data_IF_614346102436
#
_entry.id   IF_614346102436
#
_cell.length_a   1.000
_cell.length_b   1.000
_cell.length_c   1.000
_cell.angle_alpha   90.00
_cell.angle_beta   90.00
_cell.angle_gamma   90.00
#
_symmetry.space_group_name_H-M   'P 1'
#
loop_
_entity.id
_entity.type
_entity.pdbx_description
1 polymer ?
#
# COMPACT_ATOMS: atom_id res chain seq x y z
N UNK A 1 -4.12 -3.15 17.45
CA UNK A 1 -3.15 -2.90 16.69
C UNK A 1 -3.48 -1.87 15.27
N UNK A 2 -3.23 -1.29 15.36
CA UNK A 2 -3.68 0.41 14.84
C UNK A 2 -3.03 0.47 13.23
N UNK A 3 -3.91 0.35 12.75
CA UNK A 3 -3.75 0.29 11.21
C UNK A 3 -5.53 0.19 10.84
N UNK A 4 -5.46 1.17 9.58
CA UNK A 4 -6.92 1.60 9.13
C UNK A 4 -6.23 0.88 7.69
N UNK A 5 -7.80 0.35 7.56
CA UNK A 5 -8.18 -0.25 6.04
C UNK A 5 -8.73 0.32 5.49
N UNK A 6 -8.98 0.89 4.29
CA UNK A 6 -9.72 1.41 3.18
C UNK A 6 -9.52 0.41 2.02
N UNK A 7 -11.08 -0.10 1.42
CA UNK A 7 -11.05 -1.02 0.34
C UNK A 7 -11.96 0.01 -0.59
N UNK A 8 -11.50 0.20 -1.31
CA UNK A 8 -12.59 1.01 -2.66
C UNK A 8 -13.25 2.14 -1.65
N UNK A 9 -13.12 3.05 -1.27
CA UNK A 9 -13.27 3.83 -0.39
C UNK A 9 -14.11 3.58 0.82
N UNK A 10 -14.08 2.75 1.10
CA UNK A 10 -14.76 2.07 2.60
C UNK A 10 -13.46 1.59 3.14
N UNK A 11 -13.92 1.74 5.09
CA UNK A 11 -13.10 1.68 5.64
C UNK A 11 -13.78 0.74 6.23
N UNK A 12 -12.86 -0.91 6.14
CA UNK A 12 -13.29 -2.17 7.04
C UNK A 12 -12.95 -2.10 8.62
N UNK A 13 -13.66 -2.49 9.64
CA UNK A 13 -13.50 -2.67 10.70
C UNK A 13 -13.00 -3.16 11.72
N UNK A 14 -12.24 -4.09 11.12
CA UNK A 14 -10.93 -4.54 11.26
C UNK A 14 -9.90 -5.09 10.31
N UNK A 15 -8.62 -5.12 10.53
CA UNK A 15 -7.40 -5.52 9.70
C UNK A 15 -7.14 -6.65 10.24
N UNK A 16 -6.83 -7.94 9.24
CA UNK A 16 -6.34 -8.84 9.82
C UNK A 16 -5.79 -9.50 8.60
N UNK A 17 -4.34 -10.85 8.73
CA UNK A 17 -3.83 -10.99 7.57
C UNK A 17 -4.75 -11.55 6.14
N UNK A 18 -5.57 -12.36 6.74
CA UNK A 18 -6.69 -13.17 5.72
C UNK A 18 -7.37 -12.06 5.10
N UNK A 19 -7.74 -10.63 5.65
CA UNK A 19 -9.32 -9.47 5.15
C UNK A 19 -8.29 -9.05 4.10
N UNK A 20 -6.38 -8.89 4.55
CA UNK A 20 -5.42 -8.47 3.43
C UNK A 20 -5.06 -8.78 2.02
N UNK A 21 -5.04 -10.27 2.54
CA UNK A 21 -4.89 -11.63 1.38
C UNK A 21 -6.62 -10.90 0.52
N UNK A 22 -7.60 -10.84 0.86
CA UNK A 22 -8.51 -10.89 0.35
C UNK A 22 -8.91 -9.94 -0.25
N UNK A 23 -8.55 -8.50 0.36
CA UNK A 23 -8.52 -7.05 0.03
C UNK A 23 -7.91 -7.06 -1.44
N UNK A 24 -6.34 -7.83 -1.66
CA UNK A 24 -5.46 -7.91 -2.36
C UNK A 24 -5.33 -8.08 -3.95
N UNK A 25 -6.35 -9.82 -3.37
CA UNK A 25 -6.65 -10.62 -4.55
C UNK A 25 -7.97 -9.52 -5.26
N UNK A 26 -8.97 -8.82 -4.63
CA UNK A 26 -9.84 -8.86 -5.10
C UNK A 26 -9.61 -7.28 -5.53
N UNK A 27 -8.82 -7.15 -6.07
CA UNK A 27 -8.71 -5.87 -6.68
C UNK A 27 -8.47 -6.06 -8.24
N UNK A 28 -9.18 -5.11 -8.80
CA UNK A 28 -9.49 -5.57 -10.06
C UNK A 28 -9.65 -4.04 -11.12
N UNK A 29 -9.22 -4.21 -12.57
CA UNK A 29 -8.68 -2.98 -13.70
C UNK A 29 -10.21 -1.68 -13.68
N UNK A 30 -9.93 -1.08 -12.92
CA UNK A 30 -11.58 -0.01 -12.61
C UNK A 30 -9.97 1.33 -11.65
N UNK A 31 -10.91 2.33 -12.14
CA UNK A 31 -10.73 3.48 -10.99
C UNK A 31 -11.01 3.58 -9.51
N UNK A 32 -12.27 2.96 -9.28
CA UNK A 32 -12.76 2.84 -8.07
C UNK A 32 -12.30 1.62 -7.13
N UNK A 33 -11.23 0.61 -7.72
CA UNK A 33 -10.67 -0.33 -7.37
C UNK A 33 -9.46 -0.09 -6.38
N UNK A 34 -8.91 -0.10 -5.51
CA UNK A 34 -8.14 0.06 -4.55
C UNK A 34 -8.03 -0.21 -3.28
N UNK A 35 -6.86 -0.52 -2.88
CA UNK A 35 -6.58 -0.83 -1.37
C UNK A 35 -5.94 0.30 -0.56
N UNK A 36 -6.06 0.85 0.78
CA UNK A 36 -5.09 1.49 1.51
C UNK A 36 -4.97 1.23 2.81
N UNK A 37 -3.74 1.14 3.24
CA UNK A 37 -3.25 0.52 4.71
C UNK A 37 -2.20 1.60 5.52
N UNK A 38 -2.89 2.27 6.44
CA UNK A 38 -2.72 3.31 6.88
C UNK A 38 -2.50 3.09 8.30
N UNK A 39 -0.85 2.98 8.88
CA UNK A 39 -0.69 2.80 10.08
C UNK A 39 -0.86 4.36 10.95
N UNK A 40 -1.56 4.31 12.46
CA UNK A 40 -1.83 5.07 13.34
C UNK A 40 -0.60 6.23 13.40
N UNK A 41 0.63 5.52 13.41
CA UNK A 41 1.75 6.66 13.48
C UNK A 41 2.83 5.75 12.48
N UNK A 42 3.51 6.66 11.77
CA UNK A 42 3.89 6.45 10.70
C UNK A 42 5.07 5.25 11.21
N UNK A 43 5.44 4.21 10.03
CA UNK A 43 6.77 3.61 9.77
C UNK A 43 7.48 3.53 9.29
N UNK A 44 9.16 3.73 10.04
CA UNK A 44 9.83 4.38 9.72
C UNK A 44 9.54 5.42 7.73
N UNK A 45 8.41 6.93 8.56
CA UNK A 45 8.45 7.88 8.39
C UNK A 45 6.96 7.56 7.03
N UNK A 46 7.08 6.15 6.67
CA UNK A 46 5.62 6.10 5.94
C UNK A 46 4.22 6.10 6.24
N UNK A 47 3.38 6.93 5.57
CA UNK A 47 2.39 7.06 6.42
C UNK A 47 0.98 6.00 5.42
N UNK A 48 1.45 5.19 4.50
CA UNK A 48 0.70 4.66 3.71
C UNK A 48 1.20 3.48 3.28
N UNK A 49 0.31 2.50 2.84
CA UNK A 49 1.00 1.49 1.88
C UNK A 49 -0.76 1.52 0.60
N UNK A 50 -0.24 1.59 -0.44
CA UNK A 50 -1.44 1.87 -1.46
C UNK A 50 -1.63 0.71 -2.98
N UNK A 51 -1.96 -0.17 -3.15
CA UNK A 51 -2.12 -0.48 -4.41
C UNK A 51 -3.42 -0.70 -5.27
N UNK A 52 -3.66 -0.28 -6.83
CA UNK A 52 -4.48 -0.45 -7.53
C UNK A 52 -4.08 -1.08 -8.58
N UNK A 53 -5.01 -1.89 -9.50
CA UNK A 53 -4.56 -2.46 -10.75
C UNK A 53 -4.73 -1.40 -11.74
N UNK A 54 -3.56 -1.39 -12.98
CA UNK A 54 -3.95 -1.05 -13.91
C UNK A 54 -3.43 -1.43 -14.97
N UNK A 55 -4.12 -1.90 -16.22
CA UNK A 55 -3.84 -2.72 -17.30
C UNK A 55 -2.93 -3.69 -17.17
N UNK A 56 -3.80 -4.96 -16.40
CA UNK A 56 -3.03 -6.07 -15.52
C UNK A 56 -1.97 -5.76 -14.46
N UNK A 57 -1.43 -4.42 -14.33
CA UNK A 57 -0.03 -4.81 -13.41
C UNK A 57 -0.66 -3.67 -12.14
N UNK A 58 0.24 -4.18 -10.90
CA UNK A 58 -0.31 -3.86 -10.18
C UNK A 58 0.31 -2.38 -9.93
N UNK A 59 0.27 -1.42 -9.04
CA UNK A 59 0.96 -0.55 -8.68
C UNK A 59 0.68 -0.18 -7.13
N UNK A 60 1.85 -0.01 -6.63
CA UNK A 60 1.86 -0.10 -5.37
C UNK A 60 2.69 0.94 -4.83
N UNK A 61 2.40 1.83 -4.08
CA UNK A 61 2.74 3.17 -3.49
C UNK A 61 2.89 3.57 -2.15
N UNK A 62 3.47 4.39 -1.54
CA UNK A 62 4.04 4.65 -0.13
C UNK A 62 4.39 6.05 -0.58
N UNK A 63 4.27 6.77 0.56
CA UNK A 63 5.07 8.42 0.85
C UNK A 63 5.19 8.14 2.19
N UNK A 64 6.40 8.57 1.92
CA UNK A 64 7.55 8.56 3.35
C UNK A 64 7.73 10.49 3.52
N UNK A 65 7.33 11.03 4.93
CA UNK A 65 6.99 12.09 5.53
C UNK A 65 7.91 12.35 6.71
N UNK A 66 8.93 13.75 6.09
CA UNK A 66 10.19 14.42 6.95
C UNK A 66 9.82 15.74 7.30
N UNK A 67 9.12 15.89 8.53
CA UNK A 67 8.49 17.03 8.82
C UNK A 67 7.44 18.04 7.81
N UNK A 68 7.86 18.86 7.08
CA UNK A 68 7.17 19.82 5.86
C UNK A 68 7.25 19.16 4.49
N UNK A 69 8.69 18.08 4.10
CA UNK A 69 8.99 17.28 3.08
C UNK A 69 8.49 16.21 2.76
N UNK A 70 8.42 15.37 1.72
CA UNK A 70 7.80 14.32 1.46
C UNK A 70 8.30 13.75 0.26
N UNK A 71 8.41 12.24 0.30
CA UNK A 71 9.10 11.31 -0.79
C UNK A 71 7.89 10.44 -1.31
N UNK A 72 7.62 10.33 -2.30
CA UNK A 72 6.44 9.43 -3.09
C UNK A 72 7.23 8.28 -3.98
N UNK A 73 7.02 6.84 -3.77
CA UNK A 73 7.61 5.86 -4.07
C UNK A 73 6.62 5.30 -4.87
N UNK A 74 7.02 4.29 -6.12
CA UNK A 74 6.18 3.61 -6.95
C UNK A 74 6.53 2.39 -7.12
N UNK A 75 5.70 1.21 -7.42
CA UNK A 75 6.34 0.15 -7.51
C UNK A 75 5.32 -0.83 -8.72
N UNK A 76 6.03 -1.33 -9.53
CA UNK A 76 4.36 -2.20 -10.30
C UNK A 76 4.94 -3.35 -10.93
N UNK A 77 4.34 -4.48 -10.32
CA UNK A 77 4.18 -5.85 -10.72
C UNK A 77 3.05 -6.49 -11.12
N UNK A 78 3.08 -7.71 -11.88
CA UNK A 78 2.36 -8.45 -12.41
C UNK A 78 2.01 -9.21 -11.42
N UNK A 79 2.82 -9.63 -9.69
CA UNK A 79 2.24 -10.72 -9.28
C UNK A 79 1.84 -10.58 -8.05
N UNK A 80 0.85 -10.66 -7.80
CA UNK A 80 -0.27 -10.39 -6.66
C UNK A 80 0.26 -11.03 -5.10
N UNK A 81 1.21 -11.88 -5.27
CA UNK A 81 1.75 -12.49 -4.14
C UNK A 81 3.00 -11.63 -4.10
N UNK A 82 3.13 -11.29 -4.56
CA UNK A 82 4.73 -10.02 -4.24
C UNK A 82 3.75 -8.84 -3.79
N UNK A 83 2.43 -8.23 -4.33
CA UNK A 83 1.80 -7.27 -3.41
C UNK A 83 1.08 -7.46 -2.61
N UNK A 84 0.50 -8.66 -2.03
CA UNK A 84 0.14 -9.44 -0.90
C UNK A 84 1.24 -9.42 0.07
N UNK A 85 2.34 -9.94 -0.10
CA UNK A 85 3.90 -9.94 0.95
C UNK A 85 3.80 -8.67 1.39
N UNK A 86 4.21 -7.80 0.31
CA UNK A 86 4.20 -5.96 0.67
C UNK A 86 3.14 -6.00 2.04
N UNK A 87 1.55 -5.59 1.96
CA UNK A 87 0.82 -5.25 2.44
C UNK A 87 0.83 -6.43 4.09
N UNK A 88 1.02 -7.47 4.11
CA UNK A 88 0.80 -8.64 4.91
C UNK A 88 2.40 -8.00 5.77
N UNK A 89 3.85 -7.98 5.45
CA UNK A 89 4.81 -7.35 5.75
C UNK A 89 4.94 -5.79 6.75
N UNK A 90 4.19 -5.51 5.95
CA UNK A 90 4.06 -3.87 6.64
C UNK A 90 3.02 -3.57 7.63
N UNK A 91 2.00 -4.54 7.70
CA UNK A 91 0.53 -4.82 8.59
C UNK A 91 1.44 -5.86 10.03
N UNK A 92 1.97 -7.39 9.94
CA UNK A 92 2.35 -8.18 11.08
C UNK A 92 3.64 -7.61 11.34
N UNK A 93 4.32 -6.82 10.66
CA UNK A 93 6.15 -7.18 10.72
C UNK A 93 6.61 -5.72 10.68
N UNK A 94 5.23 -4.52 10.73
CA UNK A 94 5.65 -2.90 11.02
C UNK A 94 6.61 -2.50 10.01
N UNK A 95 6.85 -3.29 8.67
CA UNK A 95 8.28 -3.05 7.91
C UNK A 95 7.77 -2.70 6.78
N UNK A 96 8.69 -1.56 6.23
CA UNK A 96 8.30 -0.85 4.65
C UNK A 96 8.68 -1.64 3.78
N UNK A 97 8.41 -2.11 2.64
CA UNK A 97 9.14 -2.58 1.20
C UNK A 97 10.71 -1.73 1.35
N UNK A 98 11.51 -2.46 0.54
CA UNK A 98 12.72 -2.01 0.52
C UNK A 98 13.05 -1.52 -1.02
N UNK A 99 12.90 -0.16 -0.77
CA UNK A 99 12.57 1.24 -1.55
C UNK A 99 13.71 1.29 -2.80
N UNK A 100 14.84 0.36 -2.99
CA UNK A 100 16.17 0.35 -3.79
C UNK A 100 15.72 0.09 -5.35
N UNK A 101 14.28 -0.77 -4.93
CA UNK A 101 13.86 -1.15 -6.46
C UNK A 101 12.67 -0.31 -6.68
N UNK A 102 12.44 1.00 -6.37
CA UNK A 102 10.82 1.64 -6.44
C UNK A 102 11.02 2.90 -7.12
N UNK A 103 10.49 3.58 -7.77
CA UNK A 103 10.64 4.46 -8.99
C UNK A 103 10.88 5.64 -7.68
N UNK A 104 11.17 6.72 -7.46
CA UNK A 104 10.56 7.80 -6.86
C UNK A 104 9.78 8.96 -7.79
N UNK A 105 8.65 8.85 -7.54
CA UNK A 105 7.65 9.53 -8.25
C UNK A 105 7.18 10.97 -7.91
N UNK A 106 8.09 11.45 -6.50
CA UNK A 106 7.48 12.56 -5.86
C UNK A 106 7.40 13.45 -7.06
N UNK A 107 7.85 13.80 -7.70
CA UNK A 107 8.14 15.21 -8.67
C UNK A 107 6.61 14.99 -9.32
N UNK A 108 5.61 13.86 -9.74
CA UNK A 108 4.21 13.86 -9.73
C UNK A 108 3.39 14.65 -8.80
N UNK A 109 3.15 14.62 -8.12
CA UNK A 109 2.94 15.56 -6.95
C UNK A 109 2.84 17.03 -6.54
#
# INVERSE_FOLDING_TARGET
MNFKLMVDGEVLPEVSVQVLKNAVTSIYDDVGSFIVLEPQTPLESSIYLQAALNDNSYMIETRLVFGEEFSHYRYTTSDVNEVTNFFVAYYRDNKIPDLKRWDNVTDEF
#
